data_IF_930334870250
#
_entry.id   IF_930334870250
#
_cell.length_a   1.000
_cell.length_b   1.000
_cell.length_c   1.000
_cell.angle_alpha   90.00
_cell.angle_beta   90.00
_cell.angle_gamma   90.00
#
_symmetry.space_group_name_H-M   'P 1'
#
loop_
_entity.id
_entity.type
_entity.pdbx_description
1 polymer ?
#
# COMPACT_ATOMS: atom_id res chain seq x y z
N UNK A 1 -19.57 -9.98 28.89
CA UNK A 1 -18.00 -10.33 28.18
C UNK A 1 -18.82 -10.47 26.90
N UNK A 2 -19.70 -11.41 26.28
CA UNK A 2 -19.81 -11.29 25.47
C UNK A 2 -20.90 -10.74 24.11
N UNK A 3 -21.75 -10.29 25.15
CA UNK A 3 -22.84 -8.84 24.55
C UNK A 3 -22.31 -7.26 24.37
N UNK A 4 -21.01 -6.91 25.02
CA UNK A 4 -20.63 -6.18 24.73
C UNK A 4 -19.19 -6.51 23.49
N UNK A 5 -18.96 -7.32 23.13
CA UNK A 5 -17.71 -7.28 22.17
C UNK A 5 -18.84 -7.85 20.89
N UNK A 6 -20.06 -8.00 21.02
CA UNK A 6 -20.70 -8.37 19.82
C UNK A 6 -21.49 -7.42 19.73
N UNK A 7 -21.90 -6.06 20.69
CA UNK A 7 -22.37 -4.85 20.04
C UNK A 7 -21.24 -3.54 20.05
N UNK A 8 -19.71 -4.27 20.16
CA UNK A 8 -18.62 -3.29 19.07
C UNK A 8 -18.63 -3.84 17.93
N UNK A 9 -18.50 -4.89 17.54
CA UNK A 9 -18.82 -5.74 15.87
C UNK A 9 -20.03 -5.24 15.46
N UNK A 10 -20.90 -4.40 16.14
CA UNK A 10 -22.04 -3.78 15.20
C UNK A 10 -21.95 -2.39 14.89
N UNK A 11 -20.62 -1.99 15.78
CA UNK A 11 -20.74 -0.33 15.92
C UNK A 11 -19.02 -0.15 14.54
N UNK A 12 -18.55 -1.38 14.49
CA UNK A 12 -17.41 -0.81 13.66
C UNK A 12 -17.85 -1.08 11.97
N UNK A 13 -17.29 0.00 11.80
CA UNK A 13 -17.44 0.32 10.22
C UNK A 13 -15.56 -0.10 9.52
N UNK A 14 -15.30 -1.14 9.09
CA UNK A 14 -14.14 -1.43 8.53
C UNK A 14 -13.73 -1.49 7.14
N UNK A 15 -12.33 -0.84 6.53
CA UNK A 15 -12.18 -0.35 5.34
C UNK A 15 -10.79 -0.64 5.20
N UNK A 16 -10.22 -1.72 4.12
CA UNK A 16 -9.32 -2.28 4.10
C UNK A 16 -8.41 -1.01 2.36
N UNK A 17 -7.77 -0.78 2.86
CA UNK A 17 -6.98 0.10 1.66
C UNK A 17 -4.99 -0.45 0.97
N UNK A 18 -5.18 -0.25 -0.08
CA UNK A 18 -3.53 -0.23 -0.56
C UNK A 18 -3.40 0.36 -1.14
N UNK A 19 -2.24 0.63 -1.61
CA UNK A 19 -1.90 1.66 -2.44
C UNK A 19 -0.84 0.81 -4.14
N UNK A 20 -1.02 1.69 -5.17
CA UNK A 20 -0.19 1.27 -6.02
C UNK A 20 0.80 0.59 -6.52
N UNK A 21 1.15 0.43 -5.53
CA UNK A 21 2.82 -0.51 -5.28
C UNK A 21 2.59 -2.05 -5.07
N UNK A 22 0.96 -2.16 -5.07
CA UNK A 22 0.33 -3.59 -4.92
C UNK A 22 0.50 -4.32 -6.71
N UNK A 23 0.76 -3.25 -7.62
CA UNK A 23 0.31 -3.74 -8.90
C UNK A 23 -0.82 -3.67 -9.46
N UNK A 24 -1.94 -3.37 -8.64
CA UNK A 24 -3.17 -3.67 -8.72
C UNK A 24 -3.83 -2.08 -9.48
N UNK A 25 -4.45 -2.18 -10.81
CA UNK A 25 -5.12 -0.29 -10.45
C UNK A 25 -6.56 -0.36 -9.78
N UNK A 26 -7.41 0.92 -10.20
CA UNK A 26 -7.99 0.97 -9.26
C UNK A 26 -8.90 0.50 -9.31
N UNK A 27 -9.10 -0.04 -10.24
CA UNK A 27 -10.92 -1.20 -10.98
C UNK A 27 -10.16 -2.28 -10.40
N UNK A 28 -9.54 -2.99 -10.55
CA UNK A 28 -8.15 -4.04 -9.89
C UNK A 28 -8.88 -4.35 -8.54
N UNK A 29 -8.50 -3.20 -7.80
CA UNK A 29 -8.43 -3.13 -6.53
C UNK A 29 -9.59 -3.23 -6.07
N UNK A 30 -10.79 -2.15 -6.69
CA UNK A 30 -12.00 -2.40 -6.07
C UNK A 30 -12.83 -3.82 -6.48
N UNK A 31 -12.24 -4.64 -7.39
CA UNK A 31 -13.25 -5.86 -7.63
C UNK A 31 -12.93 -6.69 -6.53
N UNK A 32 -11.75 -6.56 -5.38
CA UNK A 32 -11.25 -7.18 -4.56
C UNK A 32 -11.87 -6.52 -3.07
N UNK A 33 -12.69 -5.55 -3.24
CA UNK A 33 -13.45 -4.88 -1.85
C UNK A 33 -12.32 -3.75 -1.54
N UNK A 34 -11.29 -3.67 -1.98
CA UNK A 34 -10.01 -2.48 -1.68
C UNK A 34 -10.50 -1.17 -2.13
N UNK A 35 -9.89 -0.43 -1.19
CA UNK A 35 -10.32 1.12 -1.69
C UNK A 35 -8.34 1.10 -1.89
N UNK A 36 -8.22 1.96 -2.83
CA UNK A 36 -7.12 2.64 -3.46
C UNK A 36 -6.85 3.77 -3.26
N UNK A 37 -4.74 4.28 -2.93
CA UNK A 37 -4.23 5.62 -3.40
C UNK A 37 -3.23 4.94 -4.76
N UNK A 38 -3.19 6.03 -5.40
CA UNK A 38 -2.35 6.25 -6.35
C UNK A 38 -1.04 6.46 -5.50
N UNK A 39 0.21 5.45 -5.71
CA UNK A 39 1.61 6.91 -6.00
C UNK A 39 1.65 7.30 -7.19
N UNK A 40 2.06 8.51 -7.11
CA UNK A 40 3.05 9.23 -8.43
C UNK A 40 3.85 8.67 -9.23
N UNK A 41 4.08 9.11 -10.26
CA UNK A 41 4.94 8.48 -10.86
C UNK A 41 5.34 9.91 -12.24
N UNK A 42 6.43 10.63 -11.67
CA UNK A 42 6.71 12.08 -12.56
C UNK A 42 7.77 11.92 -13.65
N UNK A 43 7.23 12.02 -14.96
CA UNK A 43 8.34 12.52 -15.78
C UNK A 43 8.10 13.74 -16.28
N UNK A 44 10.03 14.11 -16.23
CA UNK A 44 9.93 15.17 -16.13
C UNK A 44 8.91 16.13 -15.57
N UNK A 45 8.49 17.16 -15.93
CA UNK A 45 7.20 18.33 -14.83
C UNK A 45 6.55 17.96 -14.67
N UNK A 46 5.17 16.27 -15.38
CA UNK A 46 4.53 15.99 -14.95
C UNK A 46 4.31 15.02 -13.86
N UNK A 47 3.32 14.91 -13.24
CA UNK A 47 2.62 13.54 -12.21
C UNK A 47 1.85 13.11 -12.71
N UNK A 48 2.04 11.80 -13.46
CA UNK A 48 0.48 11.06 -13.14
C UNK A 48 0.55 10.32 -12.01
N UNK A 49 -0.83 9.70 -12.08
CA UNK A 49 -1.19 8.73 -10.83
C UNK A 49 -0.81 7.40 -10.73
N UNK A 50 -0.22 6.04 -10.60
CA UNK A 50 -0.36 4.82 -11.31
C UNK A 50 -1.15 4.29 -11.09
N UNK A 51 -2.03 3.38 -11.78
CA UNK A 51 -3.65 2.31 -11.53
C UNK A 51 -3.83 3.33 -12.14
N UNK A 52 -4.02 4.44 -12.41
CA UNK A 52 -5.43 5.84 -12.55
C UNK A 52 -5.25 6.16 -14.02
N UNK A 53 -4.05 7.26 -14.43
CA UNK A 53 -3.88 7.99 -15.46
C UNK A 53 -2.46 7.05 -16.27
N UNK A 54 -1.77 6.65 -16.15
CA UNK A 54 -0.81 5.76 -16.62
C UNK A 54 -0.64 4.42 -16.67
N UNK A 55 -0.89 3.97 -17.60
CA UNK A 55 -0.73 2.19 -17.93
C UNK A 55 1.05 1.72 -17.82
N UNK A 56 0.82 0.35 -17.12
CA UNK A 56 2.58 -0.02 -17.63
C UNK A 56 2.85 0.24 -18.91
N UNK A 57 2.22 -0.24 -19.97
CA UNK A 57 2.48 0.12 -21.48
C UNK A 57 2.83 1.50 -21.43
N UNK A 58 2.16 2.52 -21.28
CA UNK A 58 2.69 3.78 -21.35
C UNK A 58 4.02 4.25 -20.60
N UNK A 59 3.94 3.60 -19.29
CA UNK A 59 5.45 3.64 -18.73
C UNK A 59 6.88 3.48 -19.38
N UNK A 60 6.54 2.15 -20.13
CA UNK A 60 7.47 1.44 -20.61
C UNK A 60 7.72 2.42 -21.97
N UNK A 61 6.88 2.83 -22.65
CA UNK A 61 7.05 3.45 -23.99
C UNK A 61 7.69 4.96 -23.33
N UNK A 62 8.16 5.64 -22.26
CA UNK A 62 8.54 6.74 -21.70
C UNK A 62 9.89 6.47 -21.90
N UNK A 63 10.13 5.10 -20.97
CA UNK A 63 11.45 4.48 -20.74
C UNK A 63 12.15 3.96 -22.03
N UNK A 64 11.43 3.69 -22.84
CA UNK A 64 12.06 3.25 -23.89
C UNK A 64 12.29 4.68 -25.06
N UNK A 65 11.78 5.79 -24.79
CA UNK A 65 12.18 6.81 -25.39
C UNK A 65 12.92 7.92 -24.99
N UNK A 66 13.82 7.08 -23.73
CA UNK A 66 14.76 7.73 -22.65
C UNK A 66 14.36 8.50 -21.40
N UNK A 67 13.18 8.27 -21.16
CA UNK A 67 12.87 9.61 -20.26
C UNK A 67 13.07 8.27 -19.00
N UNK A 68 12.83 9.25 -17.97
CA UNK A 68 13.75 8.88 -16.59
C UNK A 68 12.70 9.17 -15.72
N UNK A 69 11.28 8.32 -15.58
CA UNK A 69 10.93 8.40 -14.33
C UNK A 69 11.10 8.22 -12.90
N UNK A 70 10.48 9.09 -12.29
CA UNK A 70 10.52 9.16 -10.30
C UNK A 70 9.62 9.19 -10.23
N UNK A 71 9.38 8.45 -8.72
CA UNK A 71 8.58 7.91 -8.25
C UNK A 71 8.02 9.18 -6.63
N UNK A 72 6.89 8.98 -6.04
CA UNK A 72 6.66 9.64 -5.09
C UNK A 72 5.29 9.24 -4.35
N UNK A 73 5.31 9.39 -2.95
CA UNK A 73 4.53 8.70 -2.46
C UNK A 73 2.85 9.32 -3.22
N UNK A 74 1.56 9.15 -2.16
CA UNK A 74 0.34 9.38 -2.79
C UNK A 74 0.15 11.12 -2.84
N UNK A 75 -0.79 11.59 -3.97
CA UNK A 75 -1.15 13.31 -3.35
C UNK A 75 -1.55 13.49 -2.14
N UNK A 76 -0.80 14.52 -0.97
CA UNK A 76 -1.65 14.59 0.20
C UNK A 76 -3.30 14.61 -0.12
N UNK A 77 -3.38 15.74 -1.49
CA UNK A 77 -4.90 15.77 -1.15
C UNK A 77 -6.27 14.81 -1.33
N UNK A 78 -5.35 13.60 -2.12
CA UNK A 78 -6.03 12.39 -2.32
C UNK A 78 -6.59 11.96 -1.11
N UNK A 79 -5.30 11.87 -0.19
CA UNK A 79 -5.18 11.13 0.97
C UNK A 79 -6.01 11.63 1.99
N UNK A 80 -6.06 13.49 2.05
CA UNK A 80 -6.97 14.03 2.91
C UNK A 80 -8.89 13.73 2.67
N UNK A 81 -8.87 13.83 0.77
CA UNK A 81 -9.82 13.17 0.32
C UNK A 81 -10.68 12.32 0.84
N UNK A 82 -9.89 11.18 0.70
CA UNK A 82 -10.16 9.58 1.31
C UNK A 82 -10.76 9.86 2.38
N UNK A 83 -9.77 10.49 3.19
CA UNK A 83 -10.21 10.01 4.89
C UNK A 83 -11.61 11.03 5.12
N UNK A 84 -11.33 12.30 4.71
CA UNK A 84 -12.96 12.66 4.67
C UNK A 84 -14.59 12.03 4.34
N UNK A 85 -14.08 11.28 3.41
CA UNK A 85 -14.88 10.36 2.89
C UNK A 85 -15.02 9.49 3.54
N UNK A 86 -14.37 8.23 4.28
CA UNK A 86 -14.32 7.45 5.48
C UNK A 86 -15.10 8.41 6.97
N UNK A 87 -14.61 9.27 6.86
CA UNK A 87 -15.88 10.09 8.89
C UNK A 87 -16.63 10.67 8.02
N UNK A 88 -17.44 11.02 6.98
CA UNK A 88 -18.97 11.45 6.45
C UNK A 88 -19.62 9.90 6.66
N UNK A 89 -18.97 8.75 5.80
CA UNK A 89 -19.33 7.41 5.86
C UNK A 89 -19.42 6.66 7.42
N UNK A 90 -18.75 7.25 8.58
CA UNK A 90 -19.23 6.97 9.76
C UNK A 90 -17.70 5.59 9.65
N UNK A 91 -17.06 5.40 9.14
CA UNK A 91 -15.91 3.95 8.81
C UNK A 91 -14.96 4.37 10.17
N UNK A 92 -15.34 3.62 10.98
CA UNK A 92 -13.94 3.76 12.24
C UNK A 92 -12.68 3.12 12.51
N UNK A 93 -12.69 2.17 11.30
CA UNK A 93 -11.32 1.73 11.69
C UNK A 93 -10.90 1.26 10.22
N UNK A 94 -9.43 1.28 9.76
CA UNK A 94 -9.02 1.05 8.60
C UNK A 94 -7.91 0.23 8.78
N UNK A 95 -7.55 -0.67 7.80
CA UNK A 95 -6.82 -1.89 7.14
C UNK A 95 -5.61 -1.53 6.52
N UNK A 96 -4.62 -0.85 6.65
CA UNK A 96 -3.80 0.06 5.74
C UNK A 96 -2.50 -1.46 5.24
N UNK A 97 -2.46 -1.53 3.93
CA UNK A 97 -1.73 -2.27 3.76
C UNK A 97 -1.08 -1.43 2.58
N UNK A 98 0.24 -1.22 2.49
CA UNK A 98 0.81 -0.11 1.48
C UNK A 98 2.37 -1.11 1.35
N UNK A 99 3.23 -0.37 0.41
CA UNK A 99 4.51 -0.94 0.09
C UNK A 99 5.75 -0.59 1.76
N UNK A 100 6.39 -1.43 2.15
CA UNK A 100 7.09 -1.10 3.03
C UNK A 100 7.91 0.21 3.18
N UNK A 101 7.69 0.75 4.39
CA UNK A 101 8.20 2.12 4.28
C UNK A 101 9.70 2.50 4.82
N UNK A 102 10.33 1.16 4.46
CA UNK A 102 11.83 1.41 3.58
C UNK A 102 11.92 1.61 2.37
N UNK A 103 11.20 1.98 1.48
CA UNK A 103 10.59 1.97 0.18
C UNK A 103 9.99 3.24 -0.03
N UNK A 104 9.47 3.59 1.03
CA UNK A 104 8.48 4.90 0.67
C UNK A 104 7.67 5.48 2.13
N UNK A 105 7.54 6.75 1.97
CA UNK A 105 6.70 7.30 2.96
C UNK A 105 5.35 7.45 2.91
N UNK A 106 4.53 6.68 2.40
CA UNK A 106 3.51 6.65 1.87
C UNK A 106 2.28 6.11 3.64
N UNK A 107 2.70 4.75 3.85
CA UNK A 107 2.50 4.34 5.25
C UNK A 107 2.05 5.87 6.38
N UNK A 108 3.18 6.03 6.28
CA UNK A 108 3.58 7.15 7.65
C UNK A 108 2.63 8.30 7.02
N UNK A 109 2.48 8.66 6.08
CA UNK A 109 1.80 10.13 5.33
C UNK A 109 -0.08 9.59 5.62
N UNK A 110 -0.40 8.58 5.63
CA UNK A 110 -2.03 7.61 5.61
C UNK A 110 -1.85 7.92 6.95
N UNK A 111 -0.94 7.39 7.59
CA UNK A 111 -1.34 7.37 9.23
C UNK A 111 -1.84 8.90 9.63
N UNK A 112 -1.27 9.33 9.32
CA UNK A 112 -1.00 11.30 9.53
C UNK A 112 -2.03 11.84 9.42
N UNK A 113 -3.07 11.73 8.31
CA UNK A 113 -4.06 11.83 7.86
C UNK A 113 -5.38 11.49 8.66
N UNK A 114 -5.19 9.85 8.61
CA UNK A 114 -5.97 9.74 9.51
C UNK A 114 -6.17 10.14 11.13
N UNK A 115 -5.15 10.22 11.48
CA UNK A 115 -4.91 10.70 13.22
C UNK A 115 -5.89 11.58 13.68
N UNK A 116 -6.15 12.67 12.71
CA UNK A 116 -7.06 13.99 12.71
C UNK A 116 -8.32 13.90 13.12
N UNK A 117 -9.38 12.65 12.15
CA UNK A 117 -10.21 12.05 12.09
C UNK A 117 -11.10 11.10 12.93
N UNK A 118 -9.95 10.48 13.89
CA UNK A 118 -10.60 9.69 15.29
C UNK A 118 -10.74 8.71 14.28
N UNK A 119 -9.92 8.38 13.30
CA UNK A 119 -10.34 6.75 12.92
C UNK A 119 -9.30 6.03 13.16
N UNK A 120 -9.21 4.64 13.89
CA UNK A 120 -8.65 3.63 13.79
C UNK A 120 -8.07 3.16 12.95
N UNK A 121 -6.15 2.84 12.78
CA UNK A 121 -5.15 2.72 12.31
C UNK A 121 -4.94 1.48 12.77
N UNK A 122 -5.26 0.45 11.58
CA UNK A 122 -4.62 -1.33 12.26
C UNK A 122 -3.29 -0.96 10.71
N UNK A 123 -2.23 -1.42 10.83
CA UNK A 123 -1.46 -1.19 9.45
C UNK A 123 0.03 -1.85 10.62
N UNK A 124 0.62 -2.83 9.50
CA UNK A 124 2.34 -3.29 9.77
C UNK A 124 3.27 -2.93 8.91
N UNK A 125 4.70 -3.18 8.70
CA UNK A 125 5.50 -3.04 7.82
C UNK A 125 5.40 -4.62 7.26
N UNK A 126 5.46 -4.24 5.88
CA UNK A 126 5.53 -5.59 5.17
C UNK A 126 6.78 -6.16 4.91
N UNK A 127 7.71 -5.38 4.75
CA UNK A 127 9.23 -5.25 4.39
C UNK A 127 9.45 -5.70 2.69
N UNK A 128 8.22 -5.45 1.95
CA UNK A 128 8.33 -5.98 0.05
C UNK A 128 7.21 -4.77 -0.45
N UNK A 129 6.96 -4.97 -1.65
CA UNK A 129 6.16 -4.44 -2.17
C UNK A 129 5.54 -4.86 -3.78
N UNK A 130 5.12 -5.20 -4.28
CA UNK A 130 4.47 -5.99 -5.72
C UNK A 130 3.45 -7.14 -5.30
N UNK A 131 3.68 -8.15 -5.92
CA UNK A 131 3.59 -9.43 -5.52
C UNK A 131 3.03 -9.43 -4.46
N UNK A 132 3.90 -9.77 -3.28
CA UNK A 132 3.90 -9.96 -1.97
C UNK A 132 2.80 -8.70 -1.16
N UNK A 133 2.83 -7.75 -2.13
CA UNK A 133 1.96 -6.81 -0.93
C UNK A 133 0.50 -6.91 -1.37
N UNK A 134 0.47 -7.19 -2.76
CA UNK A 134 -0.80 -7.60 -3.56
C UNK A 134 -1.43 -8.65 -2.69
N UNK A 135 -1.00 -9.98 -2.39
CA UNK A 135 -1.81 -11.05 -1.69
C UNK A 135 -2.05 -10.32 -0.51
N UNK A 136 -0.95 -10.00 -0.01
CA UNK A 136 -1.28 -9.19 1.68
C UNK A 136 -2.73 -8.35 1.81
N UNK A 137 -3.02 -7.38 0.68
CA UNK A 137 -4.09 -6.61 0.62
C UNK A 137 -5.36 -7.58 0.26
N UNK A 138 -5.41 -8.23 -0.88
CA UNK A 138 -6.57 -9.11 -1.18
C UNK A 138 -6.50 -10.09 -0.06
N UNK A 139 -5.86 -10.77 0.83
CA UNK A 139 -5.81 -11.94 1.95
C UNK A 139 -6.60 -10.78 3.50
N UNK A 140 -6.16 -9.29 2.99
CA UNK A 140 -6.60 -8.71 4.20
C UNK A 140 -7.68 -7.59 4.12
N UNK A 141 -8.40 -7.68 2.71
CA UNK A 141 -9.73 -7.83 2.47
C UNK A 141 -10.69 -8.72 2.57
N UNK A 142 -10.12 -9.74 2.16
CA UNK A 142 -11.21 -10.98 2.30
C UNK A 142 -11.57 -11.60 3.75
N UNK A 143 -10.19 -11.08 4.99
CA UNK A 143 -10.79 -11.54 6.46
C UNK A 143 -11.73 -10.45 6.76
N UNK A 144 -11.96 -9.00 6.42
CA UNK A 144 -12.57 -8.14 6.51
C UNK A 144 -13.84 -8.07 5.73
N UNK A 145 -13.96 -8.75 5.05
CA UNK A 145 -15.70 -9.29 4.29
C UNK A 145 -15.51 -10.29 5.36
N UNK A 146 -15.28 -11.30 6.10
CA UNK A 146 -15.59 -12.26 6.97
C UNK A 146 -15.54 -11.71 7.77
N UNK A 147 -15.65 -10.79 8.39
CA UNK A 147 -16.06 -10.02 9.86
C UNK A 147 -14.71 -10.66 10.68
N UNK A 148 -13.40 -10.91 10.08
CA UNK A 148 -12.52 -10.61 10.91
C UNK A 148 -12.08 -9.46 11.77
N UNK A 149 -11.99 -9.62 13.04
CA UNK A 149 -11.42 -8.43 13.76
C UNK A 149 -10.45 -7.55 12.99
N UNK A 150 -9.69 -6.57 12.97
CA UNK A 150 -9.16 -5.87 12.37
C UNK A 150 -7.79 -6.31 13.09
N UNK A 151 -7.14 -6.17 14.50
CA UNK A 151 -6.46 -6.90 14.90
C UNK A 151 -6.40 -8.34 14.97
N UNK A 152 -6.76 -8.93 14.57
CA UNK A 152 -6.62 -10.31 14.11
C UNK A 152 -6.25 -10.28 12.58
N UNK A 153 -7.14 -9.56 11.88
CA UNK A 153 -6.19 -9.60 10.06
C UNK A 153 -4.78 -8.62 10.35
N UNK A 154 -4.11 -8.12 11.19
CA UNK A 154 -2.92 -7.62 11.24
C UNK A 154 -2.09 -8.78 11.84
N UNK A 155 -2.75 -9.32 12.87
CA UNK A 155 -2.00 -10.08 13.73
C UNK A 155 -1.36 -11.65 12.07
N UNK A 156 -2.80 -11.64 11.37
CA UNK A 156 -2.60 -13.29 10.38
C UNK A 156 -1.84 -12.89 9.43
N UNK A 157 -1.65 -11.25 8.74
CA UNK A 157 -0.83 -10.70 7.88
C UNK A 157 0.81 -10.62 8.27
N UNK A 158 1.06 -10.27 9.78
CA UNK A 158 2.46 -10.26 10.18
C UNK A 158 2.78 -11.66 10.11
N UNK A 159 2.08 -13.02 10.39
CA UNK A 159 2.79 -14.20 10.26
C UNK A 159 2.78 -14.80 8.73
N UNK A 160 2.26 -14.18 7.88
CA UNK A 160 2.48 -13.85 6.45
C UNK A 160 3.78 -13.60 5.97
N UNK A 161 3.96 -12.32 6.83
CA UNK A 161 5.08 -11.21 6.11
C UNK A 161 6.43 -12.22 6.82
N UNK A 162 5.99 -12.79 7.75
CA UNK A 162 7.26 -13.42 8.61
C UNK A 162 7.65 -14.77 7.66
N UNK A 163 6.94 -14.98 6.85
CA UNK A 163 7.05 -16.47 6.15
C UNK A 163 7.52 -16.30 5.01
N UNK A 164 7.21 -14.98 4.41
CA UNK A 164 7.67 -14.58 3.15
C UNK A 164 9.13 -14.15 2.52
N UNK A 165 8.98 -13.96 1.36
CA UNK A 165 10.69 -13.62 0.81
C UNK A 165 10.39 -13.37 -1.01
N UNK A 166 10.36 -11.68 -1.00
CA UNK A 166 10.00 -11.37 -2.19
C UNK A 166 11.50 -11.54 -3.19
N UNK A 167 11.16 -11.93 -4.32
CA UNK A 167 12.66 -11.53 -4.95
C UNK A 167 12.04 -10.56 -6.63
N UNK A 168 13.14 -9.74 -6.82
CA UNK A 168 12.86 -8.74 -7.83
C UNK A 168 14.33 -9.26 -8.89
N UNK A 169 13.67 -9.26 -10.12
CA UNK A 169 14.78 -9.49 -11.58
C UNK A 169 14.81 -7.66 -12.21
N UNK A 170 15.65 -7.10 -11.41
CA UNK A 170 15.73 -5.88 -12.25
C UNK A 170 16.43 -6.11 -13.34
N UNK A 171 15.75 -5.31 -14.36
CA UNK A 171 16.86 -5.16 -15.68
C UNK A 171 17.50 -3.73 -15.93
N UNK A 172 17.49 -2.82 -15.34
CA UNK A 172 18.46 -1.80 -14.87
C UNK A 172 18.35 -1.86 -13.33
N UNK A 173 19.89 -1.77 -12.86
CA UNK A 173 20.42 -1.43 -11.65
C UNK A 173 20.72 -0.53 -11.11
N UNK A 174 20.89 0.56 -12.53
CA UNK A 174 21.37 1.95 -12.39
C UNK A 174 20.06 2.67 -12.16
N UNK A 175 19.00 2.11 -12.86
CA UNK A 175 17.80 3.10 -12.50
C UNK A 175 17.20 3.04 -11.81
N UNK A 176 17.27 1.88 -10.94
CA UNK A 176 17.29 1.53 -9.70
C UNK A 176 17.93 2.15 -8.59
N UNK A 177 19.19 2.39 -8.49
CA UNK A 177 20.16 3.46 -7.69
C UNK A 177 19.94 4.77 -7.65
N UNK A 178 19.62 5.32 -8.88
CA UNK A 178 19.79 6.63 -9.09
C UNK A 178 18.20 7.21 -8.62
N UNK A 179 17.24 6.20 -8.37
CA UNK A 179 15.92 6.64 -7.69
C UNK A 179 15.65 6.20 -5.88
N UNK A 180 17.77 5.96 -5.80
CA UNK A 180 17.98 5.68 -4.46
C UNK A 180 17.19 4.71 -3.65
N UNK A 181 16.86 3.58 -4.11
CA UNK A 181 16.48 2.66 -3.89
C UNK A 181 16.67 1.42 -3.77
N UNK A 182 17.99 1.25 -4.42
CA UNK A 182 19.35 -0.09 -4.60
C UNK A 182 19.53 -0.40 -3.29
N UNK A 183 20.15 0.79 -2.58
CA UNK A 183 20.46 0.59 -1.42
C UNK A 183 19.63 0.10 0.04
N UNK A 184 19.05 0.46 -0.07
CA UNK A 184 17.92 -0.57 0.64
C UNK A 184 17.29 -1.69 0.23
N UNK A 185 17.31 -2.13 -0.75
CA UNK A 185 16.81 -3.30 -1.25
C UNK A 185 18.08 -3.95 -1.02
N UNK A 186 19.19 -3.64 -1.28
CA UNK A 186 20.71 -4.72 -1.69
C UNK A 186 21.07 -4.83 0.07
N UNK A 187 20.96 -3.92 0.74
CA UNK A 187 21.30 -3.77 2.23
C UNK A 187 21.19 -5.08 3.12
N UNK A 188 21.77 -5.94 3.43
CA UNK A 188 21.72 -6.73 4.19
C UNK A 188 21.53 -5.98 5.87
N UNK A 189 21.00 -4.87 5.74
CA UNK A 189 21.38 -4.19 7.40
C UNK A 189 20.12 -4.54 7.93
N UNK A 190 20.01 -5.62 8.86
CA UNK A 190 19.19 -5.98 9.83
C UNK A 190 18.29 -6.82 9.62
N UNK A 191 17.59 -7.14 8.16
CA UNK A 191 16.88 -7.64 7.81
C UNK A 191 15.75 -7.12 7.31
N UNK A 192 15.67 -5.71 7.28
CA UNK A 192 14.47 -5.02 7.11
C UNK A 192 13.80 -5.15 5.59
N UNK A 193 14.67 -5.29 4.62
CA UNK A 193 13.34 -5.74 3.67
C UNK A 193 13.80 -7.04 3.28
N UNK A 194 12.04 -7.76 3.02
CA UNK A 194 12.02 -9.06 2.23
C UNK A 194 12.01 -9.41 1.11
N UNK A 195 12.49 -8.54 0.42
CA UNK A 195 13.13 -8.52 -1.12
C UNK A 195 14.22 -8.33 -1.63
N UNK A 196 14.53 -9.14 -2.40
CA UNK A 196 15.61 -9.13 -2.74
C UNK A 196 15.89 -8.70 -4.84
N UNK A 197 17.33 -8.05 -4.99
CA UNK A 197 17.09 -8.19 -6.33
C UNK A 197 18.02 -8.84 -6.78
N UNK A 198 17.44 -9.71 -8.16
CA UNK A 198 18.21 -10.77 -8.61
C UNK A 198 19.21 -10.10 -10.31
#
# INVERSE_FOLDING_TARGET
RGSMELLKRWIMKVKVITDSGSGLTKEQAAEYGLDFLPLQVIIEDKAYLDGIDLTVEELYDFIDRGFLPQTSMPPLGMIEEKFDQYKEEGVTDVVLITLSSGLSGTNQAIQASAKWRGIKMHTLDIYTTLAVERYLAISAAKLAQDNVHPDEIVARLKDSVDNSQGFLICQDLDHLSRGGRLTPMAAKLGGMLKIRPI
#
